data_IF_428492903511
#
_entry.id   IF_428492903511
#
_cell.length_a   1.000
_cell.length_b   1.000
_cell.length_c   1.000
_cell.angle_alpha   90.00
_cell.angle_beta   90.00
_cell.angle_gamma   90.00
#
_symmetry.space_group_name_H-M   'P 1'
#
loop_
_entity.id
_entity.type
_entity.pdbx_description
1 polymer ?
#
# COMPACT_ATOMS: atom_id res chain seq x y z
N UNK A 1 -8.40 -3.42 -12.31
CA UNK A 1 -7.37 -3.72 -11.24
C UNK A 1 -7.99 -3.59 -9.71
N UNK A 2 -8.19 -2.59 -8.99
CA UNK A 2 -8.65 -2.51 -7.79
C UNK A 2 -9.82 -2.63 -7.32
N UNK A 3 -10.62 -2.74 -8.56
CA UNK A 3 -11.89 -3.42 -8.85
C UNK A 3 -12.30 -5.07 -8.75
N UNK A 4 -11.05 -5.76 -9.46
CA UNK A 4 -11.00 -6.67 -9.75
C UNK A 4 -10.49 -7.52 -8.55
N UNK A 5 -9.63 -6.91 -7.86
CA UNK A 5 -9.07 -7.60 -6.44
C UNK A 5 -10.36 -7.53 -5.66
N UNK A 6 -10.84 -6.55 -5.23
CA UNK A 6 -12.13 -6.59 -4.86
C UNK A 6 -13.21 -7.56 -5.11
N UNK A 7 -13.60 -7.78 -6.75
CA UNK A 7 -14.05 -9.15 -7.33
C UNK A 7 -13.88 -10.03 -6.78
N UNK A 8 -12.74 -10.67 -6.04
CA UNK A 8 -11.62 -11.59 -5.95
C UNK A 8 -11.46 -11.80 -4.52
N UNK A 9 -12.80 -11.12 -3.77
CA UNK A 9 -12.18 -11.36 -2.49
C UNK A 9 -11.34 -10.60 -1.70
N UNK A 10 -10.46 -9.57 -2.26
CA UNK A 10 -9.19 -8.95 -1.31
C UNK A 10 -9.89 -7.74 -0.62
N UNK A 11 -9.65 -7.77 0.47
CA UNK A 11 -9.43 -6.55 0.91
C UNK A 11 -8.78 -5.39 0.92
N UNK A 12 -8.86 -4.77 0.79
CA UNK A 12 -8.20 -3.45 0.48
C UNK A 12 -8.25 -2.22 0.97
N UNK A 13 -7.25 -1.16 1.36
CA UNK A 13 -7.11 -0.16 1.89
C UNK A 13 -6.07 0.86 1.43
N UNK A 14 -6.68 2.02 1.52
CA UNK A 14 -5.52 3.07 1.30
C UNK A 14 -4.50 3.76 2.77
N UNK A 15 -3.60 3.96 2.34
CA UNK A 15 -2.58 4.42 3.47
C UNK A 15 -1.62 5.29 2.79
N UNK A 16 -2.24 6.64 2.92
CA UNK A 16 -1.93 7.82 2.42
C UNK A 16 -1.00 8.59 3.59
N UNK A 17 -0.32 9.80 3.27
CA UNK A 17 -0.08 10.56 4.11
C UNK A 17 -0.52 12.29 3.94
N UNK A 18 -1.38 11.73 2.89
CA UNK A 18 -3.00 12.86 3.44
C UNK A 18 -3.34 12.98 4.21
N UNK A 19 -3.78 14.49 4.13
CA UNK A 19 -4.94 14.37 5.31
C UNK A 19 -6.23 13.41 4.93
N UNK A 20 -7.56 12.93 6.04
CA UNK A 20 -8.15 12.34 5.58
C UNK A 20 -9.04 12.99 5.30
N UNK A 21 -9.40 14.65 5.01
CA UNK A 21 -10.82 15.07 4.10
C UNK A 21 -9.88 14.98 2.85
N UNK A 22 -8.85 15.27 2.46
CA UNK A 22 -7.98 15.10 1.09
C UNK A 22 -8.31 13.99 0.18
N UNK A 23 -8.19 12.56 1.02
CA UNK A 23 -8.21 11.40 0.58
C UNK A 23 -9.73 11.34 0.33
N UNK A 24 -10.63 11.36 1.40
CA UNK A 24 -11.91 10.79 1.51
C UNK A 24 -12.28 11.51 -0.10
N UNK A 25 -11.93 13.23 -0.18
CA UNK A 25 -12.13 13.57 -1.46
C UNK A 25 -11.54 12.95 -2.84
N UNK A 26 -10.22 12.61 -3.19
CA UNK A 26 -10.15 11.53 -3.91
C UNK A 26 -10.44 10.67 -4.23
N UNK A 27 -11.00 9.86 -3.09
CA UNK A 27 -11.60 8.53 -3.52
C UNK A 27 -13.31 8.77 -3.86
N UNK A 28 -13.48 9.64 -3.49
CA UNK A 28 -15.18 10.10 -3.51
C UNK A 28 -15.16 10.26 -5.31
N UNK A 29 -14.07 11.28 -5.93
CA UNK A 29 -13.90 11.91 -6.99
C UNK A 29 -13.79 10.70 -8.25
N UNK A 30 -12.85 9.84 -7.41
CA UNK A 30 -12.86 8.70 -8.46
C UNK A 30 -13.88 7.64 -8.56
N UNK A 31 -14.70 7.68 -7.82
CA UNK A 31 -15.91 6.24 -7.82
C UNK A 31 -15.37 5.07 -7.10
N UNK A 32 -14.43 4.83 -6.22
CA UNK A 32 -13.46 3.95 -6.00
C UNK A 32 -14.11 4.14 -4.21
N UNK A 33 -14.95 4.58 -3.69
CA UNK A 33 -15.22 4.27 -2.55
C UNK A 33 -15.53 3.18 -2.16
N UNK A 34 -16.21 2.42 -2.94
CA UNK A 34 -17.17 0.97 -2.74
C UNK A 34 -15.89 -0.40 -2.79
N UNK A 35 -14.90 0.48 -2.89
CA UNK A 35 -13.80 -0.87 -3.57
C UNK A 35 -12.66 -1.00 -2.38
N UNK A 36 -12.65 0.13 -1.45
CA UNK A 36 -11.57 -0.11 -0.69
C UNK A 36 -12.74 -0.38 1.24
N UNK A 37 -12.12 -0.92 1.77
CA UNK A 37 -12.71 -1.21 3.46
C UNK A 37 -11.91 -0.20 4.09
N UNK A 38 -11.15 0.53 4.01
CA UNK A 38 -10.24 1.27 4.89
C UNK A 38 -9.98 2.74 3.94
N UNK A 39 -9.75 3.51 4.59
CA UNK A 39 -9.03 4.55 3.91
C UNK A 39 -8.09 5.39 5.31
N UNK A 40 -6.92 5.31 5.45
CA UNK A 40 -6.15 5.29 6.63
C UNK A 40 -4.99 6.63 6.11
N UNK A 41 -5.54 7.54 7.05
CA UNK A 41 -4.75 8.83 6.84
C UNK A 41 -3.87 9.37 7.76
N UNK A 42 -2.44 8.96 7.67
CA UNK A 42 -1.11 8.90 8.85
C UNK A 42 -1.42 10.37 9.46
N UNK A 43 -2.17 11.21 8.89
CA UNK A 43 -2.91 12.87 9.71
C UNK A 43 -3.43 12.11 11.27
N UNK A 44 -3.72 10.80 11.26
CA UNK A 44 -4.77 10.20 12.67
C UNK A 44 -3.24 9.51 13.56
N UNK A 45 -1.92 9.40 12.82
CA UNK A 45 -1.14 8.98 14.26
C UNK A 45 -0.19 10.20 13.95
N UNK A 46 -0.01 11.07 13.31
CA UNK A 46 0.71 12.22 13.59
C UNK A 46 2.05 12.29 13.34
N UNK A 47 2.37 11.39 11.92
CA UNK A 47 3.55 10.66 11.72
C UNK A 47 3.45 10.15 10.62
N UNK A 48 4.23 10.87 9.82
CA UNK A 48 4.37 10.26 7.96
C UNK A 48 5.31 9.15 7.38
N UNK A 49 4.93 8.38 6.40
CA UNK A 49 6.23 7.24 5.94
C UNK A 49 7.28 7.76 6.29
N UNK A 50 8.04 7.15 6.35
CA UNK A 50 8.66 5.72 6.34
C UNK A 50 8.66 5.33 8.16
N UNK A 51 7.99 6.77 8.64
CA UNK A 51 7.31 6.06 10.74
C UNK A 51 6.93 4.90 10.82
N UNK A 52 7.26 3.48 11.78
CA UNK A 52 6.50 2.43 11.70
C UNK A 52 5.03 2.55 11.96
N UNK A 53 4.87 3.35 12.35
CA UNK A 53 3.19 4.02 13.24
C UNK A 53 2.18 4.29 12.31
N UNK A 54 2.56 4.58 11.05
CA UNK A 54 1.96 4.73 9.75
C UNK A 54 1.47 3.43 9.03
N UNK A 55 2.53 2.62 9.18
CA UNK A 55 1.82 1.51 8.55
C UNK A 55 1.39 0.13 9.75
N UNK A 56 1.69 0.06 10.60
CA UNK A 56 1.23 -0.19 11.94
C UNK A 56 -0.93 0.05 11.60
N UNK A 57 -0.94 0.96 11.27
CA UNK A 57 -2.28 1.21 11.02
C UNK A 57 -3.15 0.33 10.34
N UNK A 58 -2.21 -0.10 9.24
CA UNK A 58 -3.15 -1.48 8.35
C UNK A 58 -3.03 -2.66 8.97
N UNK A 59 -2.14 -3.28 10.02
CA UNK A 59 -2.59 -3.98 10.87
C UNK A 59 -3.69 -4.17 11.78
N UNK A 60 -3.65 -3.17 12.20
CA UNK A 60 -5.33 -2.57 13.34
C UNK A 60 -6.01 -2.43 12.59
N UNK A 61 -6.38 -2.07 11.34
CA UNK A 61 -7.40 -1.68 10.28
C UNK A 61 -8.07 -3.13 9.93
N UNK A 62 -6.85 -4.05 9.77
CA UNK A 62 -7.71 -5.26 9.39
C UNK A 62 -7.28 -6.51 10.18
N UNK A 63 -7.07 -6.12 11.31
CA UNK A 63 -6.55 -6.83 12.60
C UNK A 63 -5.75 -8.66 11.61
N UNK A 64 -4.51 -8.39 11.22
CA UNK A 64 -3.90 -9.18 10.59
C UNK A 64 -2.37 -9.21 10.89
N UNK A 65 -1.76 -10.18 10.31
CA UNK A 65 -0.15 -10.12 10.91
C UNK A 65 0.33 -9.18 9.69
N UNK A 66 1.64 -8.76 9.48
CA UNK A 66 2.52 -7.94 8.67
C UNK A 66 2.69 -8.78 7.58
N UNK A 67 3.19 -10.26 7.73
CA UNK A 67 2.98 -11.17 6.42
C UNK A 67 1.74 -11.48 5.58
N UNK A 68 0.44 -11.14 6.18
CA UNK A 68 -0.42 -11.10 5.64
C UNK A 68 -1.22 -9.80 4.47
N UNK A 69 -0.52 -8.87 4.82
CA UNK A 69 -0.84 -7.88 4.15
C UNK A 69 0.27 -7.50 3.44
N UNK A 70 0.33 -7.44 1.83
CA UNK A 70 0.88 -6.55 1.05
C UNK A 70 0.73 -5.42 0.91
N UNK A 71 1.95 -4.84 1.17
CA UNK A 71 2.14 -3.07 0.89
C UNK A 71 2.37 -2.71 -1.42
N UNK A 72 1.68 -2.09 -1.80
CA UNK A 72 1.73 -2.28 -2.93
C UNK A 72 2.22 -0.26 -2.69
N UNK A 73 3.78 0.06 -3.16
CA UNK A 73 4.02 0.84 -3.25
C UNK A 73 4.49 1.99 -4.47
N UNK A 74 4.33 3.59 -4.36
CA UNK A 74 4.74 3.58 -5.80
C UNK A 74 5.75 4.43 -5.57
N UNK A 75 6.72 5.33 -4.65
CA UNK A 75 7.60 5.49 -3.80
C UNK A 75 8.61 4.71 -4.21
N UNK A 76 10.17 4.90 -4.34
CA UNK A 76 10.80 3.07 -3.96
C UNK A 76 11.44 3.32 -2.37
N UNK A 77 11.10 4.56 -2.02
CA UNK A 77 11.80 4.74 -0.43
C UNK A 77 10.21 4.59 0.31
N UNK A 78 9.12 4.80 0.18
CA UNK A 78 7.80 3.63 0.56
C UNK A 78 7.82 2.54 0.21
N UNK A 79 7.83 1.82 -0.68
CA UNK A 79 8.34 0.61 -0.34
C UNK A 79 9.27 -0.04 0.19
N UNK A 80 10.63 0.14 0.19
CA UNK A 80 11.92 -0.14 1.22
C UNK A 80 11.29 -0.02 2.79
N UNK A 81 10.76 1.55 2.76
CA UNK A 81 9.77 1.54 4.29
C UNK A 81 8.69 0.51 4.92
N UNK A 82 8.43 -0.07 3.71
CA UNK A 82 6.69 -1.15 3.91
C UNK A 82 8.12 -2.57 4.21
N UNK A 83 9.15 -2.43 3.31
CA UNK A 83 9.89 -3.76 3.56
C UNK A 83 10.11 -3.63 4.93
N UNK A 84 10.88 -3.01 5.54
CA UNK A 84 11.96 -3.09 6.64
C UNK A 84 10.70 -3.20 7.59
N UNK A 85 9.29 -2.82 7.60
CA UNK A 85 8.58 -2.92 8.41
C UNK A 85 7.83 -4.13 8.62
N UNK A 86 7.86 -5.25 7.32
CA UNK A 86 7.93 -6.70 7.81
C UNK A 86 6.50 -7.18 6.50
N UNK A 87 6.36 -6.17 5.69
CA UNK A 87 5.02 -6.34 4.70
C UNK A 87 6.18 -7.03 3.54
N UNK A 88 5.45 -7.93 2.91
CA UNK A 88 5.27 -8.05 1.54
C UNK A 88 4.76 -7.04 0.79
N UNK A 89 6.15 -7.05 -0.20
CA UNK A 89 6.03 -5.28 -0.77
C UNK A 89 6.05 -5.58 -2.40
N UNK A 90 4.96 -4.67 -2.78
CA UNK A 90 5.16 -4.76 -4.27
C UNK A 90 5.43 -3.08 -4.44
N UNK A 91 6.47 -3.11 -5.57
CA UNK A 91 6.64 -1.63 -5.77
C UNK A 91 6.10 -1.53 -7.42
N UNK A 92 5.71 0.00 -7.38
CA UNK A 92 5.16 -0.07 -8.80
C UNK A 92 5.80 1.07 -9.46
N UNK A 93 7.37 1.07 -9.96
CA UNK A 93 8.05 1.58 -10.77
C UNK A 93 7.68 2.22 -11.85
N UNK A 94 6.73 3.18 -12.48
CA UNK A 94 6.26 3.38 -13.69
C UNK A 94 7.32 4.12 -14.51
N UNK A 95 8.34 4.57 -13.71
CA UNK A 95 9.07 5.61 -14.22
C UNK A 95 10.67 4.34 -14.70
N UNK A 96 10.87 3.63 -14.51
CA UNK A 96 12.33 2.70 -14.49
C UNK A 96 13.34 3.11 -13.71
N UNK A 97 12.36 3.75 -12.50
CA UNK A 97 13.31 4.42 -11.58
C UNK A 97 14.82 3.65 -10.84
N UNK A 98 15.79 4.01 -10.51
CA UNK A 98 16.52 2.97 -9.74
C UNK A 98 16.13 2.65 -8.08
N UNK A 99 16.63 1.42 -8.06
CA UNK A 99 15.82 1.22 -6.67
C UNK A 99 16.93 2.33 -5.96
N UNK A 100 16.07 2.06 -4.61
CA UNK A 100 16.96 3.16 -3.58
C UNK A 100 18.33 2.21 -2.70
N UNK A 101 19.04 3.03 -1.94
CA UNK A 101 20.45 2.52 -1.67
C UNK A 101 20.30 2.17 0.16
N UNK A 102 18.83 1.92 0.23
CA UNK A 102 19.04 1.32 1.67
C UNK A 102 18.97 -0.03 2.24
N UNK A 103 19.77 -0.92 1.36
CA UNK A 103 20.19 -2.46 1.88
C UNK A 103 18.55 -3.30 1.74
N UNK A 104 17.50 -2.44 1.34
CA UNK A 104 16.25 -3.48 0.92
C UNK A 104 15.58 -3.16 -0.09
N UNK A 105 14.86 -4.07 -0.40
CA UNK A 105 14.58 -4.15 -1.89
C UNK A 105 12.99 -4.74 -1.68
N UNK A 106 12.04 -4.35 -2.72
CA UNK A 106 10.77 -4.76 -2.62
C UNK A 106 10.89 -6.45 -3.02
N UNK A 107 9.72 -7.13 -2.56
CA UNK A 107 9.79 -8.62 -2.71
C UNK A 107 9.58 -8.85 -4.27
N UNK A 108 8.78 -8.29 -5.17
CA UNK A 108 8.34 -7.37 -6.52
C UNK A 108 8.28 -5.95 -7.03
N UNK A 109 9.08 -6.02 -8.16
CA UNK A 109 8.48 -4.68 -8.71
C UNK A 109 8.21 -4.84 -10.25
N UNK A 110 6.61 -3.66 -10.49
CA UNK A 110 6.77 -4.02 -11.96
C UNK A 110 6.33 -2.40 -12.13
N UNK A 111 5.96 -2.06 -13.26
CA UNK A 111 5.66 -0.54 -14.33
C UNK A 111 3.95 -0.71 -13.77
N UNK A 112 3.79 -1.12 -13.62
CA UNK A 112 1.66 -1.35 -13.50
C UNK A 112 1.41 -2.46 -12.31
N UNK A 113 0.25 -2.41 -12.06
CA UNK A 113 -0.64 -3.27 -10.68
C UNK A 113 -1.05 -4.62 -11.94
N UNK A 114 -1.00 -5.39 -12.87
CA UNK A 114 -1.12 -6.07 -13.62
C UNK A 114 -0.93 -7.20 -12.85
N UNK A 115 0.39 -7.53 -12.63
CA UNK A 115 1.02 -8.40 -12.07
C UNK A 115 0.40 -8.43 -10.29
N UNK A 116 0.03 -7.53 -9.38
CA UNK A 116 -0.08 -7.89 -8.42
C UNK A 116 -1.31 -8.88 -7.54
N UNK A 117 -2.21 -9.24 -8.95
CA UNK A 117 -2.55 -10.36 -8.39
C UNK A 117 -1.95 -11.56 -8.22
N UNK A 118 -0.75 -11.87 -9.38
CA UNK A 118 -0.15 -12.92 -9.32
C UNK A 118 0.85 -12.94 -8.04
N UNK A 119 1.64 -11.72 -7.17
CA UNK A 119 2.28 -11.73 -6.36
C UNK A 119 1.62 -12.09 -5.58
N UNK A 120 -0.04 -11.66 -5.13
CA UNK A 120 -0.67 -12.23 -3.66
C UNK A 120 -0.94 -13.43 -3.76
N UNK A 121 -0.72 -14.10 -5.14
CA UNK A 121 -1.37 -15.42 -4.73
C UNK A 121 0.09 -16.41 -3.99
N UNK A 122 1.28 -16.13 -4.23
CA UNK A 122 2.75 -16.21 -4.13
C UNK A 122 3.15 -15.57 -2.64
N UNK A 123 2.41 -15.20 -1.73
CA UNK A 123 2.89 -14.78 -0.50
C UNK A 123 1.88 -15.49 0.21
#
# INVERSE_FOLDING_TARGET
>A
MVRTLRERGTRLAILSNTTAAMMHACVKASGLESAFDFQLSTDHVKAFKPDPSAYQMSLDAFHLRKKEIAFAAFGGWDAVGAKAFGHPTYWVNRFNMPSEELGLFADFTSQNLSSLPSFLKST
#
